data_IF_440704435880
#
_entry.id   IF_440704435880
#
_cell.length_a   1.000
_cell.length_b   1.000
_cell.length_c   1.000
_cell.angle_alpha   90.00
_cell.angle_beta   90.00
_cell.angle_gamma   90.00
#
_symmetry.space_group_name_H-M   'P 1'
#
loop_
_entity.id
_entity.type
_entity.pdbx_description
1 polymer ?
#
# COMPACT_ATOMS: atom_id res chain seq x y z
N UNK A 1 38.77 -31.37 -11.82
CA UNK A 1 37.80 -31.38 -12.52
C UNK A 1 38.46 -32.32 -13.55
N UNK A 2 39.73 -32.84 -13.67
CA UNK A 2 39.95 -33.81 -14.47
C UNK A 2 39.78 -35.37 -13.83
N UNK A 3 39.63 -35.52 -12.50
CA UNK A 3 38.94 -36.65 -12.61
C UNK A 3 37.39 -37.37 -12.86
N UNK A 4 37.04 -36.70 -13.40
CA UNK A 4 35.52 -36.78 -14.29
C UNK A 4 35.50 -37.39 -15.78
N UNK A 5 36.65 -36.40 -16.00
CA UNK A 5 36.76 -36.63 -17.90
C UNK A 5 36.71 -38.24 -18.13
N UNK A 6 37.32 -38.86 -17.16
CA UNK A 6 37.79 -40.13 -17.48
C UNK A 6 36.93 -41.40 -17.27
N UNK A 7 35.86 -40.62 -16.69
CA UNK A 7 34.53 -41.77 -15.95
C UNK A 7 33.77 -42.42 -17.02
N UNK A 8 33.40 -43.48 -17.00
CA UNK A 8 32.25 -43.80 -17.98
C UNK A 8 31.00 -43.42 -16.96
N UNK A 9 29.68 -43.69 -17.96
CA UNK A 9 28.45 -43.39 -17.98
C UNK A 9 28.02 -44.06 -16.57
N UNK A 10 28.24 -44.98 -16.20
CA UNK A 10 27.58 -45.83 -15.03
C UNK A 10 28.52 -45.05 -13.93
N UNK A 11 29.51 -45.10 -13.99
CA UNK A 11 30.44 -44.54 -12.84
C UNK A 11 30.14 -43.31 -12.59
N UNK A 12 30.12 -42.25 -13.56
CA UNK A 12 29.31 -40.84 -13.16
C UNK A 12 27.53 -40.87 -12.63
N UNK A 13 27.25 -41.98 -12.70
CA UNK A 13 25.74 -42.17 -12.31
C UNK A 13 25.75 -42.41 -10.77
N UNK A 14 27.03 -43.07 -10.92
CA UNK A 14 27.09 -43.67 -8.62
C UNK A 14 27.70 -42.57 -8.61
N UNK A 15 28.10 -42.13 -9.24
CA UNK A 15 29.08 -40.53 -7.93
C UNK A 15 28.53 -39.18 -8.17
N UNK A 16 27.19 -39.19 -8.72
CA UNK A 16 26.20 -38.64 -8.65
C UNK A 16 25.30 -38.60 -7.88
N UNK A 17 24.64 -40.40 -7.41
CA UNK A 17 23.85 -40.47 -6.72
C UNK A 17 25.02 -40.81 -5.07
N UNK A 18 25.94 -40.89 -4.63
CA UNK A 18 26.94 -41.02 -3.71
C UNK A 18 26.92 -39.48 -3.46
N UNK A 19 27.27 -38.34 -4.10
CA UNK A 19 27.12 -37.14 -3.79
C UNK A 19 25.84 -36.28 -3.21
N UNK A 20 24.61 -37.34 -3.95
CA UNK A 20 23.44 -36.53 -3.56
C UNK A 20 22.70 -36.69 -2.08
N UNK A 21 23.54 -38.37 -1.46
CA UNK A 21 23.23 -39.14 -0.30
C UNK A 21 24.17 -37.72 0.36
N UNK A 22 25.32 -37.22 0.36
CA UNK A 22 25.95 -36.64 0.90
C UNK A 22 24.90 -34.90 1.29
N UNK A 23 24.53 -34.62 0.37
CA UNK A 23 24.21 -33.49 0.63
C UNK A 23 22.21 -33.32 0.95
N UNK A 24 21.59 -34.54 1.50
CA UNK A 24 20.25 -34.80 2.21
C UNK A 24 20.67 -34.47 3.47
N UNK A 25 19.24 -33.48 3.83
CA UNK A 25 19.66 -33.07 5.21
C UNK A 25 20.56 -31.33 5.35
N UNK A 26 21.05 -31.11 3.86
CA UNK A 26 22.21 -30.15 4.15
C UNK A 26 21.19 -28.55 4.48
N UNK A 27 21.69 -27.76 5.70
CA UNK A 27 20.99 -26.66 6.01
C UNK A 27 21.31 -25.84 6.04
N UNK A 28 20.76 -24.43 5.26
CA UNK A 28 21.55 -23.12 5.22
C UNK A 28 20.79 -21.76 5.24
N UNK A 29 20.77 -20.79 5.69
CA UNK A 29 20.14 -19.57 5.89
C UNK A 29 19.79 -18.84 4.79
N UNK A 30 18.96 -18.56 4.12
CA UNK A 30 18.84 -17.74 3.02
C UNK A 30 18.98 -16.28 3.19
N UNK A 31 19.09 -15.36 1.74
CA UNK A 31 19.50 -13.83 1.76
C UNK A 31 18.94 -13.50 2.80
N UNK A 32 17.15 -13.56 3.13
CA UNK A 32 16.19 -13.30 4.22
C UNK A 32 16.35 -13.75 5.42
N UNK A 33 17.42 -14.36 5.82
CA UNK A 33 17.28 -14.99 7.14
C UNK A 33 16.76 -16.05 7.69
N UNK A 34 15.99 -16.82 6.69
CA UNK A 34 14.84 -18.15 6.57
C UNK A 34 16.14 -19.49 6.44
N UNK A 35 15.63 -20.30 7.54
CA UNK A 35 16.45 -21.92 7.13
C UNK A 35 15.59 -22.06 6.23
N UNK A 36 16.73 -23.37 5.41
CA UNK A 36 16.39 -24.01 4.42
C UNK A 36 16.33 -25.55 4.41
N UNK A 37 16.19 -26.39 4.19
CA UNK A 37 16.94 -27.88 4.01
C UNK A 37 16.74 -28.36 2.75
N UNK A 38 17.72 -28.95 2.56
CA UNK A 38 17.62 -30.44 0.94
C UNK A 38 16.95 -30.99 1.73
N UNK A 39 15.39 -31.90 1.14
CA UNK A 39 14.75 -32.87 1.40
C UNK A 39 14.82 -33.67 0.48
N UNK A 40 15.07 -33.63 -1.20
CA UNK A 40 15.47 -33.98 -2.13
C UNK A 40 16.14 -33.98 -3.11
N UNK A 41 17.37 -34.31 -3.79
CA UNK A 41 18.73 -33.83 -4.52
C UNK A 41 18.61 -34.74 -5.71
N UNK A 42 18.21 -34.80 -6.57
CA UNK A 42 18.30 -35.33 -7.82
C UNK A 42 19.62 -35.16 -9.02
N UNK A 43 19.76 -33.94 -8.96
CA UNK A 43 21.12 -33.62 -9.55
C UNK A 43 21.16 -32.03 -9.00
N UNK A 44 22.34 -31.34 -9.41
CA UNK A 44 23.09 -29.93 -9.55
C UNK A 44 21.16 -28.78 -9.88
N UNK A 45 20.87 -29.35 -11.08
CA UNK A 45 19.71 -28.45 -11.37
C UNK A 45 18.40 -28.80 -10.52
N UNK A 46 18.17 -29.78 -10.19
CA UNK A 46 16.73 -30.12 -9.42
C UNK A 46 17.39 -30.70 -8.15
N UNK A 47 17.29 -29.61 -6.99
CA UNK A 47 17.14 -29.82 -5.84
C UNK A 47 15.89 -29.71 -5.19
N UNK A 48 15.05 -30.39 -4.49
CA UNK A 48 13.96 -29.83 -3.48
C UNK A 48 14.24 -29.20 -2.07
N UNK A 49 14.19 -28.32 -1.70
CA UNK A 49 14.38 -27.22 -0.58
C UNK A 49 13.30 -27.26 0.07
N UNK A 50 12.75 -27.34 1.91
CA UNK A 50 11.86 -27.21 2.50
C UNK A 50 12.44 -26.03 3.59
N UNK A 51 11.50 -25.15 3.97
CA UNK A 51 11.62 -24.24 4.30
C UNK A 51 11.13 -24.18 5.99
N UNK A 52 11.53 -23.43 6.73
CA UNK A 52 11.17 -24.17 8.54
C UNK A 52 9.70 -23.75 8.96
N UNK A 53 9.02 -23.05 7.91
CA UNK A 53 7.58 -22.82 7.61
C UNK A 53 7.27 -24.06 6.79
N UNK A 54 7.46 -24.84 6.39
CA UNK A 54 7.09 -26.01 5.55
C UNK A 54 6.71 -25.66 4.06
N UNK A 55 7.22 -24.15 3.67
CA UNK A 55 6.94 -23.98 2.28
C UNK A 55 8.37 -25.32 1.82
N UNK A 56 7.69 -25.52 0.36
CA UNK A 56 8.33 -26.33 -0.42
C UNK A 56 8.87 -25.91 -1.60
N UNK A 57 10.02 -25.81 -2.77
CA UNK A 57 10.58 -25.33 -3.42
C UNK A 57 11.30 -25.89 -4.32
N UNK A 58 11.30 -25.74 -5.93
CA UNK A 58 12.50 -26.34 -6.48
C UNK A 58 13.60 -25.47 -6.90
N UNK A 59 15.11 -25.12 -6.88
CA UNK A 59 15.69 -25.08 -7.33
C UNK A 59 17.23 -25.70 -7.40
N UNK A 60 17.76 -25.08 -8.26
CA UNK A 60 19.54 -25.63 -8.12
C UNK A 60 20.34 -25.53 -7.04
N UNK A 61 21.01 -26.41 -7.02
CA UNK A 61 22.13 -26.59 -5.72
C UNK A 61 22.87 -24.95 -5.51
N UNK A 62 23.40 -24.23 -6.57
CA UNK A 62 24.02 -22.98 -7.06
C UNK A 62 23.43 -21.97 -6.14
N UNK A 63 22.22 -22.29 -6.11
CA UNK A 63 21.03 -20.85 -5.71
C UNK A 63 20.97 -21.32 -4.00
N UNK A 64 20.53 -22.43 -4.23
CA UNK A 64 21.28 -23.39 -2.26
C UNK A 64 22.28 -22.66 -1.77
N UNK A 65 23.64 -22.77 -2.11
CA UNK A 65 24.71 -22.36 -1.50
C UNK A 65 24.63 -21.11 -1.10
N UNK A 66 24.39 -19.94 -2.26
CA UNK A 66 24.56 -19.00 -2.12
C UNK A 66 23.21 -18.66 -1.40
N UNK A 67 22.11 -18.83 -0.64
CA UNK A 67 21.32 -18.25 -0.41
C UNK A 67 20.04 -17.80 -1.14
N UNK A 68 20.00 -17.28 -2.15
CA UNK A 68 19.51 -16.56 -3.39
C UNK A 68 18.00 -17.78 -3.47
N UNK A 69 17.99 -18.93 -2.76
CA UNK A 69 16.23 -19.64 -3.02
C UNK A 69 14.94 -18.81 -1.97
N UNK A 70 14.16 -18.50 -2.77
CA UNK A 70 13.29 -17.46 -2.14
C UNK A 70 11.91 -18.21 -1.28
N UNK A 71 11.90 -17.70 -0.68
CA UNK A 71 10.69 -18.09 0.37
C UNK A 71 9.48 -17.07 -0.15
N UNK A 72 8.41 -17.27 -0.33
CA UNK A 72 6.99 -16.30 -0.49
C UNK A 72 6.78 -15.69 0.78
N UNK A 73 6.83 -16.27 1.93
CA UNK A 73 6.96 -15.95 3.13
C UNK A 73 7.80 -14.78 4.17
N UNK A 74 8.51 -14.85 3.53
CA UNK A 74 9.72 -13.43 3.54
C UNK A 74 9.69 -12.29 3.78
N UNK A 75 9.54 -11.44 5.36
CA UNK A 75 9.13 -10.18 5.13
C UNK A 75 9.86 -9.10 4.51
N UNK A 76 10.03 -9.22 2.51
CA UNK A 76 10.26 -8.42 1.88
C UNK A 76 10.30 -7.11 1.61
N UNK A 77 8.67 -6.39 2.38
CA UNK A 77 8.16 -5.39 2.15
C UNK A 77 8.62 -4.50 3.27
N UNK A 78 9.10 -3.62 3.29
CA UNK A 78 9.34 -2.69 4.42
C UNK A 78 9.47 -3.65 5.80
N UNK A 79 9.86 -4.77 5.87
CA UNK A 79 10.33 -5.89 7.12
C UNK A 79 8.85 -6.36 7.61
N UNK A 80 7.86 -6.15 6.88
CA UNK A 80 6.67 -6.64 7.36
C UNK A 80 5.63 -7.28 6.65
N UNK A 81 5.93 -7.08 5.59
CA UNK A 81 4.92 -7.38 3.83
C UNK A 81 5.57 -8.56 3.47
N UNK A 82 4.64 -9.55 2.76
CA UNK A 82 5.50 -10.51 2.18
C UNK A 82 4.61 -11.08 1.08
N UNK A 83 4.95 -11.45 0.29
CA UNK A 83 4.48 -11.83 -0.98
C UNK A 83 3.33 -13.42 -1.35
N UNK A 84 3.26 -13.88 -0.05
CA UNK A 84 2.57 -15.34 0.22
C UNK A 84 2.41 -15.87 -1.53
N UNK A 85 1.73 -17.27 -1.38
CA UNK A 85 1.78 -18.46 -2.48
C UNK A 85 0.55 -18.17 -3.36
N UNK A 86 0.28 -17.68 -4.24
CA UNK A 86 -0.73 -17.09 -5.07
C UNK A 86 -0.16 -17.45 -6.72
N UNK A 87 -1.89 -16.65 -6.87
CA UNK A 87 -1.90 -16.19 -8.62
C UNK A 87 -1.49 -14.79 -8.61
N UNK A 88 -1.49 -14.01 -8.12
CA UNK A 88 -1.11 -12.41 -7.97
C UNK A 88 0.31 -12.22 -7.88
N UNK A 89 0.69 -11.95 -9.42
CA UNK A 89 2.57 -11.28 -9.42
C UNK A 89 2.42 -9.97 -8.69
N UNK A 90 3.86 -10.17 -7.95
CA UNK A 90 3.84 -8.95 -7.63
C UNK A 90 5.08 -7.77 -9.21
N UNK A 91 5.28 -8.55 -10.25
CA UNK A 91 5.96 -8.05 -11.33
C UNK A 91 5.32 -8.90 -12.46
N UNK A 92 5.55 -8.26 -13.83
CA UNK A 92 5.01 -9.16 -15.63
C UNK A 92 5.95 -8.44 -16.09
N UNK A 93 6.85 -8.96 -16.72
CA UNK A 93 8.10 -8.53 -17.74
C UNK A 93 8.44 -7.47 -17.12
N UNK A 94 9.53 -7.71 -16.54
CA UNK A 94 9.89 -6.73 -15.17
C UNK A 94 9.55 -5.39 -15.03
N UNK A 95 8.44 -5.08 -14.85
CA UNK A 95 7.42 -4.20 -14.44
C UNK A 95 6.75 -4.58 -13.24
N UNK A 96 6.55 -3.53 -12.27
CA UNK A 96 5.43 -3.71 -10.83
C UNK A 96 4.01 -4.03 -11.61
N UNK A 97 3.24 -5.17 -11.34
CA UNK A 97 1.65 -5.00 -11.25
C UNK A 97 1.16 -3.57 -10.50
N UNK A 98 0.00 -3.26 -11.00
CA UNK A 98 -0.83 -2.28 -10.65
C UNK A 98 -1.02 -2.70 -9.26
N UNK A 99 -1.80 -3.46 -8.99
CA UNK A 99 -2.24 -4.45 -7.35
C UNK A 99 -0.65 -3.82 -6.87
N UNK A 100 0.50 -4.56 -7.25
CA UNK A 100 1.41 -4.42 -6.47
C UNK A 100 2.20 -3.27 -5.94
N UNK A 101 2.41 -1.78 -7.10
CA UNK A 101 2.23 -0.73 -6.72
C UNK A 101 1.79 -0.17 -5.48
N UNK A 102 0.38 -0.23 -5.77
CA UNK A 102 -0.80 0.04 -4.64
C UNK A 102 -0.39 -0.46 -3.33
N UNK A 103 -0.63 -1.98 -3.06
CA UNK A 103 0.26 -2.34 -1.62
C UNK A 103 1.48 -1.92 -1.68
N UNK A 104 2.19 -1.74 -2.17
CA UNK A 104 3.97 -1.32 -1.73
C UNK A 104 3.80 0.08 -1.60
N UNK A 105 2.94 0.75 -2.15
CA UNK A 105 2.63 2.32 -1.37
C UNK A 105 2.04 2.46 -0.56
N UNK A 106 1.50 1.49 -0.09
CA UNK A 106 0.28 1.53 1.10
C UNK A 106 1.57 1.46 2.50
N UNK A 107 2.63 0.11 2.01
CA UNK A 107 3.56 -0.01 3.28
C UNK A 107 4.50 1.16 3.41
N UNK A 108 4.72 1.65 2.32
CA UNK A 108 5.72 3.31 2.68
C UNK A 108 5.11 4.08 3.16
N UNK A 109 3.78 4.36 3.24
CA UNK A 109 3.21 5.25 4.06
C UNK A 109 3.02 4.74 5.47
N UNK A 110 3.23 3.64 5.56
CA UNK A 110 2.94 3.21 7.11
C UNK A 110 3.88 2.96 7.97
N UNK A 111 4.96 2.34 7.21
CA UNK A 111 6.18 1.47 7.71
C UNK A 111 7.56 2.20 7.09
N UNK A 112 7.38 3.58 6.22
CA UNK A 112 8.88 4.39 6.07
C UNK A 112 9.23 5.50 6.63
N UNK A 113 10.15 5.06 8.01
CA UNK A 113 10.39 6.25 8.58
C UNK A 113 10.54 7.61 7.93
N UNK A 114 11.61 7.52 6.82
CA UNK A 114 11.90 8.59 5.40
C UNK A 114 10.27 9.10 5.30
N UNK A 115 9.83 8.67 4.47
CA UNK A 115 8.47 9.21 4.27
C UNK A 115 7.56 9.69 5.36
N UNK A 116 7.10 9.06 6.24
CA UNK A 116 6.84 9.80 7.37
C UNK A 116 7.40 10.77 8.13
N UNK A 117 8.66 10.89 7.91
CA UNK A 117 8.84 12.04 8.36
C UNK A 117 9.24 13.54 7.41
N UNK A 118 8.93 13.14 6.80
CA UNK A 118 8.36 14.16 5.02
C UNK A 118 6.67 14.47 4.81
N UNK A 119 6.06 13.11 5.25
CA UNK A 119 4.48 13.22 5.46
C UNK A 119 4.25 12.70 7.02
N UNK A 120 4.03 13.88 7.92
CA UNK A 120 3.57 12.91 9.58
C UNK A 120 2.63 12.85 9.60
N UNK A 121 1.06 13.40 8.58
CA UNK A 121 -0.16 12.71 8.27
C UNK A 121 -0.54 11.01 8.75
N UNK A 122 0.46 10.68 7.65
CA UNK A 122 0.76 8.52 7.90
C UNK A 122 1.29 8.40 9.37
N UNK A 123 1.87 9.48 10.69
CA UNK A 123 2.27 8.65 11.04
C UNK A 123 1.46 8.11 12.64
N UNK A 124 1.53 6.67 12.62
CA UNK A 124 0.57 5.77 13.41
C UNK A 124 -0.35 5.07 12.55
N UNK A 125 -0.08 5.48 11.09
CA UNK A 125 -1.12 4.38 9.76
C UNK A 125 -0.75 3.03 10.30
N UNK A 126 -1.41 2.31 10.28
CA UNK A 126 -0.97 0.81 10.43
C UNK A 126 -1.72 -0.27 8.75
N UNK A 127 -1.50 -1.37 8.19
CA UNK A 127 -2.10 -2.05 7.53
C UNK A 127 -3.04 -3.47 8.13
N UNK A 128 -3.92 -4.06 8.16
CA UNK A 128 -4.37 -5.03 8.85
C UNK A 128 -3.51 -6.63 8.28
N UNK A 129 -3.52 -7.10 9.29
CA UNK A 129 -2.77 -8.69 9.15
C UNK A 129 -3.34 -9.60 7.98
N UNK A 130 -3.93 -9.67 7.19
CA UNK A 130 -4.73 -10.21 6.17
C UNK A 130 -3.85 -9.16 4.99
N UNK A 131 -3.68 -8.35 5.65
CA UNK A 131 -3.21 -7.40 4.16
C UNK A 131 -1.60 -7.20 3.83
N UNK A 132 -0.95 -8.09 4.84
CA UNK A 132 0.56 -7.96 5.69
C UNK A 132 0.86 -9.13 3.82
N UNK A 133 0.23 -10.08 3.49
CA UNK A 133 0.41 -11.13 2.89
C UNK A 133 -0.38 -10.44 1.30
N UNK A 134 0.52 -10.33 0.46
CA UNK A 134 0.21 -9.67 -0.80
C UNK A 134 -0.61 -10.21 -1.74
N UNK A 135 -1.53 -11.73 -1.85
CA UNK A 135 -1.87 -12.61 -2.23
C UNK A 135 -2.98 -11.82 -1.97
N UNK A 136 -3.66 -11.86 -0.49
CA UNK A 136 -4.78 -11.46 -0.15
C UNK A 136 -5.29 -9.94 -0.36
N UNK A 137 -4.69 -9.15 -0.43
CA UNK A 137 -4.70 -7.46 -1.13
C UNK A 137 -4.65 -7.32 -2.07
N UNK A 138 -4.19 -8.50 -3.01
CA UNK A 138 -4.01 -8.69 -4.84
C UNK A 138 -5.58 -9.31 -4.81
N UNK A 139 -6.38 -9.90 -4.23
CA UNK A 139 -8.09 -10.70 -4.44
C UNK A 139 -8.63 -9.45 -3.87
N UNK A 140 -8.24 -9.27 -2.38
CA UNK A 140 -9.29 -7.83 -3.04
C UNK A 140 -9.14 -6.71 -3.60
N UNK A 141 -7.98 -6.30 -4.13
CA UNK A 141 -7.91 -5.28 -5.23
C UNK A 141 -8.42 -5.73 -6.42
N UNK A 142 -8.18 -6.99 -6.73
CA UNK A 142 -9.30 -7.63 -7.93
C UNK A 142 -10.76 -7.52 -8.00
N UNK A 143 -11.39 -7.66 -6.69
CA UNK A 143 -12.74 -7.47 -6.27
C UNK A 143 -13.51 -5.79 -6.54
N UNK A 144 -12.50 -5.06 -6.06
CA UNK A 144 -12.84 -3.58 -5.97
C UNK A 144 -12.11 -2.64 -6.57
N UNK A 145 -11.16 -2.73 -7.07
CA UNK A 145 -10.56 -1.81 -8.10
C UNK A 145 -11.58 -1.88 -9.25
N UNK A 146 -11.57 -0.59 -10.06
CA UNK A 146 -12.55 0.13 -10.82
C UNK A 146 -11.77 0.84 -11.43
N UNK A 147 -11.70 1.60 -12.75
CA UNK A 147 -11.56 2.87 -13.36
C UNK A 147 -12.35 3.43 -14.31
N UNK A 148 -11.99 5.03 -14.09
CA UNK A 148 -13.10 5.74 -14.74
C UNK A 148 -12.09 6.59 -15.58
N UNK A 149 -12.62 6.69 -16.78
CA UNK A 149 -11.69 7.69 -17.58
C UNK A 149 -11.74 8.83 -17.60
N UNK A 150 -10.13 8.79 -18.17
CA UNK A 150 -9.48 10.33 -17.62
C UNK A 150 -9.58 10.53 -16.32
N UNK A 151 -9.54 9.63 -14.71
CA UNK A 151 -9.18 9.62 -13.50
C UNK A 151 -7.94 8.85 -13.00
N UNK A 152 -6.77 8.98 -12.46
CA UNK A 152 -5.67 8.11 -11.55
C UNK A 152 -7.07 8.00 -10.59
N UNK A 153 -6.89 6.36 -10.18
CA UNK A 153 -7.89 6.18 -9.11
C UNK A 153 -6.91 5.99 -7.83
N UNK A 154 -7.26 6.37 -6.14
CA UNK A 154 -6.28 5.77 -5.29
C UNK A 154 -7.01 5.25 -4.54
N UNK A 155 -6.39 4.35 -3.30
CA UNK A 155 -6.67 3.80 -2.56
C UNK A 155 -6.60 4.59 -0.87
N UNK A 156 -7.71 5.03 -0.78
CA UNK A 156 -8.38 5.80 0.53
C UNK A 156 -8.77 5.32 2.13
N UNK A 157 -8.14 5.52 3.03
CA UNK A 157 -8.83 4.39 4.03
C UNK A 157 -9.41 5.66 5.14
N UNK A 158 -9.65 6.86 4.96
CA UNK A 158 -10.48 8.01 5.82
C UNK A 158 -11.62 8.11 5.80
N UNK A 159 -12.26 8.72 3.83
CA UNK A 159 -13.49 8.52 3.57
C UNK A 159 -14.42 7.71 4.22
N UNK A 160 -14.44 6.46 4.32
CA UNK A 160 -15.73 5.69 5.07
C UNK A 160 -15.52 5.81 6.59
N UNK A 161 -14.26 6.12 7.06
CA UNK A 161 -14.34 6.48 8.31
C UNK A 161 -13.40 7.49 8.82
N UNK A 162 -13.94 8.40 9.50
CA UNK A 162 -13.24 9.67 9.66
C UNK A 162 -12.07 9.69 10.67
N UNK A 163 -10.37 10.22 10.84
CA UNK A 163 -9.61 9.70 11.24
C UNK A 163 -9.28 8.24 11.45
N UNK A 164 -9.26 7.35 10.47
CA UNK A 164 -8.94 6.09 10.81
C UNK A 164 -7.57 6.36 10.37
N UNK A 165 -7.00 5.35 11.19
CA UNK A 165 -5.60 5.14 11.02
C UNK A 165 -4.98 3.50 9.95
N UNK A 166 -5.85 2.76 9.66
CA UNK A 166 -6.05 1.41 9.57
C UNK A 166 -6.44 1.14 8.10
N UNK A 167 -5.54 0.36 7.07
CA UNK A 167 -5.58 0.18 5.59
C UNK A 167 -6.35 -1.31 6.37
N UNK A 168 -7.52 -1.54 6.02
CA UNK A 168 -8.49 -2.43 5.53
C UNK A 168 -9.32 -3.03 4.30
N UNK A 169 -9.70 -3.80 4.43
CA UNK A 169 -11.09 -4.36 3.07
C UNK A 169 -12.47 -3.24 3.85
N UNK A 170 -12.42 -3.29 5.19
CA UNK A 170 -13.37 -2.37 5.34
C UNK A 170 -13.17 -1.20 5.93
N UNK A 171 -12.19 -0.41 6.20
CA UNK A 171 -11.99 1.03 6.24
C UNK A 171 -11.71 1.25 4.53
N UNK A 172 -11.22 0.90 3.51
CA UNK A 172 -10.04 1.29 2.31
C UNK A 172 -11.44 1.04 1.16
N UNK A 173 -11.29 1.81 0.09
CA UNK A 173 -12.24 2.03 -0.89
C UNK A 173 -11.19 2.70 -1.77
N UNK A 174 -11.25 2.27 -3.67
CA UNK A 174 -11.07 3.32 -4.32
C UNK A 174 -11.65 4.38 -4.81
N UNK A 175 -11.15 5.20 -4.83
CA UNK A 175 -11.68 6.81 -4.89
C UNK A 175 -10.75 7.46 -6.42
N UNK A 176 -11.71 8.34 -7.20
CA UNK A 176 -10.93 9.08 -7.94
C UNK A 176 -10.25 10.10 -7.51
N UNK A 177 -9.00 10.72 -8.40
CA UNK A 177 -8.34 11.43 -7.42
C UNK A 177 -9.20 13.01 -7.16
N UNK A 178 -10.08 13.17 -8.07
CA UNK A 178 -10.79 14.34 -7.64
C UNK A 178 -11.29 14.37 -6.47
N UNK A 179 -12.04 13.23 -6.14
CA UNK A 179 -12.62 12.96 -5.16
C UNK A 179 -11.68 12.98 -3.85
N UNK A 180 -10.56 12.41 -3.90
CA UNK A 180 -9.21 12.11 -2.87
C UNK A 180 -9.07 13.41 -2.86
N UNK A 181 -8.75 14.65 -3.31
CA UNK A 181 -8.73 15.41 -3.14
C UNK A 181 -9.02 16.30 -2.71
N UNK A 182 -10.40 16.34 -2.33
CA UNK A 182 -11.14 17.02 -1.97
C UNK A 182 -11.15 16.87 -0.47
N UNK A 183 -10.99 15.70 -0.25
CA UNK A 183 -10.55 15.06 1.40
C UNK A 183 -9.29 14.99 2.03
N UNK A 184 -8.35 15.64 1.16
CA UNK A 184 -6.90 15.87 1.52
C UNK A 184 -6.74 17.37 2.29
N UNK A 185 -6.51 17.15 3.52
CA UNK A 185 -6.28 17.51 4.82
C UNK A 185 -4.68 18.73 4.82
N UNK A 186 -4.78 19.70 5.09
CA UNK A 186 -3.95 20.59 4.85
C UNK A 186 -3.37 21.35 6.57
N UNK A 187 -3.09 20.97 7.31
CA UNK A 187 -2.82 20.74 8.79
C UNK A 187 -1.54 21.25 9.07
N UNK A 188 -0.78 21.71 8.22
CA UNK A 188 0.26 22.26 8.63
C UNK A 188 0.49 23.47 9.02
N UNK A 189 -0.33 24.53 8.74
CA UNK A 189 -0.60 26.29 8.63
C UNK A 189 -1.72 26.48 9.38
N UNK A 190 -2.29 26.21 10.44
CA UNK A 190 -4.12 26.92 10.95
C UNK A 190 -3.65 27.96 12.38
N UNK A 191 -2.31 28.12 12.80
CA UNK A 191 -2.65 28.88 13.75
C UNK A 191 -3.63 28.78 14.68
N UNK A 192 -3.89 27.24 15.09
CA UNK A 192 -5.28 27.29 16.06
C UNK A 192 -6.63 27.88 15.45
N UNK A 193 -6.49 28.14 14.01
CA UNK A 193 -7.84 28.49 13.58
C UNK A 193 -8.62 27.08 13.27
N UNK A 194 -10.08 26.95 13.09
CA UNK A 194 -10.61 25.98 11.83
C UNK A 194 -10.60 25.72 10.20
N UNK A 195 -11.26 24.96 9.85
CA UNK A 195 -10.53 24.04 9.01
C UNK A 195 -11.02 24.99 7.73
N UNK A 196 -10.48 25.61 6.79
CA UNK A 196 -10.98 26.51 5.55
C UNK A 196 -10.96 28.23 6.37
N UNK A 197 -10.81 28.13 7.26
CA UNK A 197 -10.48 29.43 8.34
C UNK A 197 -9.23 30.29 8.39
N UNK A 198 -8.71 31.61 7.81
CA UNK A 198 -7.68 32.32 7.92
C UNK A 198 -8.23 34.10 8.93
N UNK A 199 -7.28 34.36 9.10
CA UNK A 199 -7.04 35.52 9.84
C UNK A 199 -6.49 36.27 8.20
N UNK A 200 -7.39 37.61 8.12
CA UNK A 200 -7.35 38.92 7.24
C UNK A 200 -7.27 40.05 7.48
N UNK A 201 -6.06 40.65 7.39
CA UNK A 201 -5.66 42.13 7.56
C UNK A 201 -6.24 43.02 6.20
N UNK A 202 -7.58 44.20 6.76
CA UNK A 202 -7.50 44.93 5.49
C UNK A 202 -6.42 46.31 5.59
N UNK A 203 -6.25 46.57 4.61
CA UNK A 203 -5.27 48.13 4.48
C UNK A 203 -5.79 49.04 5.71
N UNK A 204 -6.37 49.41 6.13
CA UNK A 204 -6.94 49.93 7.09
C UNK A 204 -6.49 49.61 8.35
N UNK A 205 -5.90 48.24 8.82
CA UNK A 205 -5.52 47.72 9.88
C UNK A 205 -6.67 46.66 10.78
N UNK A 206 -7.66 46.80 10.17
CA UNK A 206 -9.32 45.90 10.57
C UNK A 206 -8.46 44.51 10.81
N UNK A 207 -9.04 43.70 11.46
CA UNK A 207 -9.02 42.38 11.30
C UNK A 207 -10.07 41.96 11.25
N UNK A 208 -10.51 40.69 10.43
CA UNK A 208 -11.76 39.62 10.61
C UNK A 208 -11.18 37.76 9.80
N UNK A 209 -11.85 37.67 10.43
CA UNK A 209 -11.90 35.94 9.47
C UNK A 209 -12.33 36.00 8.09
N UNK A 210 -11.14 35.37 7.17
CA UNK A 210 -12.04 34.55 5.61
C UNK A 210 -12.18 33.24 5.51
N UNK A 211 -13.14 32.85 5.22
CA UNK A 211 -13.46 31.15 4.69
C UNK A 211 -12.91 31.28 3.28
N UNK A 212 -12.21 30.39 3.48
CA UNK A 212 -11.83 29.60 1.77
C UNK A 212 -11.80 28.19 1.70
N UNK A 213 -12.43 27.98 0.15
CA UNK A 213 -12.20 26.52 -0.17
C UNK A 213 -11.24 26.00 -1.18
N UNK A 214 -11.08 25.07 -1.50
CA UNK A 214 -10.08 24.46 -3.12
C UNK A 214 -11.55 23.83 -3.66
N UNK A 215 -12.21 24.18 -4.62
CA UNK A 215 -12.75 23.86 -5.74
C UNK A 215 -11.83 23.41 -6.69
N UNK A 216 -11.78 22.08 -6.73
CA UNK A 216 -10.30 21.53 -8.09
C UNK A 216 -9.73 22.17 -8.16
N UNK A 217 -9.45 23.04 -8.98
CA UNK A 217 -8.14 23.77 -9.32
C UNK A 217 -8.55 25.22 -8.72
N UNK A 218 -9.02 25.84 -8.50
CA UNK A 218 -9.73 27.72 -7.70
C UNK A 218 -9.56 27.50 -6.78
N UNK A 219 -9.42 28.42 -5.71
CA UNK A 219 -9.07 29.01 -4.37
C UNK A 219 -10.72 30.11 -4.48
N UNK A 220 -11.46 29.02 -4.04
CA UNK A 220 -12.39 29.80 -3.94
C UNK A 220 -12.72 31.16 -2.11
N UNK A 221 -12.75 31.86 -2.30
CA UNK A 221 -13.30 32.64 -1.05
C UNK A 221 -14.67 32.68 -0.55
N UNK A 222 -15.19 32.35 0.37
CA UNK A 222 -16.26 32.25 0.79
C UNK A 222 -16.84 33.86 1.35
N UNK A 223 -15.98 34.49 1.69
CA UNK A 223 -16.93 35.65 2.13
C UNK A 223 -15.40 36.26 3.58
N UNK A 224 -16.04 37.37 3.92
CA UNK A 224 -15.15 38.07 5.47
C UNK A 224 -16.42 38.09 6.71
N UNK A 225 -15.70 37.73 8.08
CA UNK A 225 -16.64 37.12 9.32
C UNK A 225 -15.85 37.76 10.28
N UNK A 226 -16.42 38.47 11.03
CA UNK A 226 -16.13 38.52 12.19
C UNK A 226 -15.87 37.85 13.60
N UNK A 227 -16.52 36.55 13.24
CA UNK A 227 -15.56 35.34 14.15
C UNK A 227 -15.47 34.63 13.74
N UNK A 228 -14.16 33.56 14.24
CA UNK A 228 -13.76 32.34 13.39
C UNK A 228 -14.91 31.33 13.44
N UNK A 229 -15.74 30.95 13.84
CA UNK A 229 -17.00 30.22 13.79
C UNK A 229 -17.56 30.54 12.90
N UNK A 230 -17.83 31.80 12.73
CA UNK A 230 -19.18 32.12 11.53
C UNK A 230 -18.03 31.89 10.07
N UNK A 231 -17.21 31.97 10.33
CA UNK A 231 -16.02 31.65 9.14
C UNK A 231 -16.22 30.27 8.63
N UNK A 232 -16.14 29.63 9.59
CA UNK A 232 -15.75 27.73 9.82
C UNK A 232 -17.50 27.33 9.19
N UNK A 233 -18.79 27.56 9.82
CA UNK A 233 -20.12 27.26 9.25
C UNK A 233 -20.44 27.65 8.23
N UNK A 234 -19.81 28.92 7.55
CA UNK A 234 -19.74 29.32 5.83
C UNK A 234 -18.93 28.19 4.91
N UNK A 235 -17.40 27.87 5.40
CA UNK A 235 -17.20 26.93 5.03
C UNK A 235 -17.67 25.72 5.13
N UNK A 236 -17.91 25.39 6.28
CA UNK A 236 -18.63 23.79 6.20
C UNK A 236 -19.89 23.52 5.65
N UNK A 237 -20.62 24.68 5.47
CA UNK A 237 -21.58 24.52 4.41
C UNK A 237 -21.15 24.56 2.80
N UNK A 238 -20.78 24.75 2.60
CA UNK A 238 -19.77 25.35 1.33
C UNK A 238 -19.18 23.82 0.65
N UNK A 239 -18.28 23.20 1.86
CA UNK A 239 -17.35 22.06 1.53
C UNK A 239 -18.64 20.61 1.37
N UNK A 240 -19.50 20.80 2.24
CA UNK A 240 -20.30 19.36 2.11
C UNK A 240 -21.19 20.21 1.17
N UNK A 241 -21.73 20.86 0.64
CA UNK A 241 -22.33 21.04 -0.56
C UNK A 241 -21.48 20.56 -1.82
N UNK A 242 -19.94 20.75 -1.84
CA UNK A 242 -19.36 20.53 -2.79
C UNK A 242 -19.52 19.05 -2.94
N UNK A 243 -19.02 18.89 -1.49
CA UNK A 243 -18.64 17.42 -1.89
C UNK A 243 -19.93 16.52 -2.35
N UNK A 244 -21.29 16.73 -1.98
CA UNK A 244 -22.61 16.23 -2.17
C UNK A 244 -22.76 15.98 -3.91
N UNK A 245 -22.40 17.72 -4.36
CA UNK A 245 -22.02 17.84 -5.98
C UNK A 245 -21.40 16.67 -6.26
N UNK A 246 -20.20 16.48 -6.27
CA UNK A 246 -19.11 15.86 -6.39
C UNK A 246 -19.53 14.52 -6.61
N UNK A 247 -20.10 14.01 -5.79
CA UNK A 247 -20.68 12.46 -5.11
C UNK A 247 -21.84 12.25 -6.24
N UNK A 248 -22.94 13.42 -6.43
CA UNK A 248 -23.99 13.29 -7.69
C UNK A 248 -23.11 13.34 -8.74
N UNK A 249 -22.09 14.16 -9.34
CA UNK A 249 -21.38 13.91 -10.40
C UNK A 249 -20.72 12.92 -11.18
N UNK A 250 -20.08 11.72 -9.56
CA UNK A 250 -19.78 10.19 -9.81
C UNK A 250 -21.02 9.10 -9.48
N UNK A 251 -21.82 9.45 -9.62
CA UNK A 251 -23.50 8.55 -9.49
C UNK A 251 -23.22 7.80 -10.22
N UNK A 252 -23.67 6.33 -9.61
CA UNK A 252 -23.39 5.19 -10.56
C UNK A 252 -22.13 4.73 -11.46
N UNK A 253 -21.01 5.71 -11.26
CA UNK A 253 -20.05 5.02 -11.79
C UNK A 253 -18.74 4.75 -10.51
N UNK A 254 -18.90 5.50 -8.79
CA UNK A 254 -18.45 4.99 -7.75
C UNK A 254 -19.08 4.06 -7.15
N UNK A 255 -18.45 2.80 -6.44
CA UNK A 255 -19.19 1.99 -5.17
C UNK A 255 -20.17 2.84 -4.19
N UNK A 256 -21.40 2.41 -4.29
CA UNK A 256 -22.31 3.13 -3.59
C UNK A 256 -21.95 3.44 -1.94
N UNK A 257 -21.47 2.42 -1.45
CA UNK A 257 -20.61 2.56 0.17
C UNK A 257 -19.84 4.30 0.39
N UNK A 258 -18.65 4.24 -1.24
CA UNK A 258 -18.31 5.85 -1.21
C UNK A 258 -19.43 6.98 -1.60
N UNK A 259 -20.20 6.59 -2.54
CA UNK A 259 -21.39 7.50 -2.71
C UNK A 259 -21.88 8.11 -1.22
N UNK A 260 -22.50 6.70 -0.40
CA UNK A 260 -23.09 7.13 0.79
C UNK A 260 -22.14 7.84 1.84
N UNK A 261 -21.02 7.29 1.85
CA UNK A 261 -19.85 8.08 2.69
C UNK A 261 -20.21 9.60 2.44
N UNK A 262 -19.65 10.23 0.85
CA UNK A 262 -19.97 11.45 0.85
C UNK A 262 -21.22 12.18 1.24
N UNK A 263 -22.17 11.30 0.72
CA UNK A 263 -23.74 12.34 0.97
C UNK A 263 -23.63 12.18 2.40
N UNK A 264 -23.15 11.30 3.43
CA UNK A 264 -23.57 11.94 4.82
C UNK A 264 -22.52 12.33 5.59
N UNK A 265 -20.96 13.04 4.47
CA UNK A 265 -20.26 13.71 5.22
C UNK A 265 -20.40 15.02 5.91
N UNK A 266 -19.98 14.84 6.82
CA UNK A 266 -19.79 15.91 7.88
C UNK A 266 -18.19 16.57 8.30
N UNK A 267 -18.14 18.12 7.89
CA UNK A 267 -17.26 18.50 8.68
C UNK A 267 -17.14 19.21 9.89
N UNK A 268 -16.04 18.77 10.73
CA UNK A 268 -16.00 19.22 11.91
C UNK A 268 -14.93 20.26 11.90
N UNK A 269 -14.63 21.09 13.45
CA UNK A 269 -13.76 22.19 13.04
C UNK A 269 -12.29 21.53 13.37
N UNK A 270 -12.37 20.33 13.43
CA UNK A 270 -11.40 19.57 13.75
C UNK A 270 -11.08 18.98 13.24
N UNK A 271 -11.15 18.89 11.68
CA UNK A 271 -10.89 18.33 10.60
C UNK A 271 -9.47 19.01 9.71
#
# INVERSE_FOLDING_TARGET
MELRKQMTNKEKRQYYKERSFERLGETRINNMGSVMTIIDYKNYNNVTVEFENGYITKTIYGNFVRGSVKNPYDKTTYGVGYIGEGKYKATVKGKATKEYAVWSSMFERCYSLKYQQREPTYKGCKICDKWMNFQEFGKWFSENYYEIIGQKMHIDKDILIKGNKTYSPLTCVFVPQDINKLFTKADSIRNNLPIGVYLWQFKNRKTCYTAQCRDGKIQKRLGYFNTSHKAFLAYKKYKEELIKETANKYRGRIPEKLYNAMMNYEVSEED
#
